data_IF_745025074787
#
_entry.id   IF_745025074787
#
_cell.length_a   1.000
_cell.length_b   1.000
_cell.length_c   1.000
_cell.angle_alpha   90.00
_cell.angle_beta   90.00
_cell.angle_gamma   90.00
#
_symmetry.space_group_name_H-M   'P 1'
#
loop_
_entity.id
_entity.type
_entity.pdbx_description
1 polymer ?
#
# COMPACT_ATOMS: atom_id res chain seq x y z
N UNK A 1 -16.85 5.13 13.66
CA UNK A 1 -16.66 6.23 13.08
C UNK A 1 -17.05 7.87 13.67
N UNK A 2 -16.12 8.40 13.53
CA UNK A 2 -16.36 9.86 14.52
C UNK A 2 -17.27 10.46 14.01
N UNK A 3 -18.32 11.28 14.95
CA UNK A 3 -19.45 12.03 14.23
C UNK A 3 -19.27 13.29 15.12
N UNK A 4 -19.62 14.29 14.09
CA UNK A 4 -19.96 15.47 15.02
C UNK A 4 -21.07 15.61 16.15
N UNK A 5 -21.69 16.56 16.70
CA UNK A 5 -22.58 17.05 17.45
C UNK A 5 -24.05 16.70 16.56
N UNK A 6 -24.11 17.58 14.73
CA UNK A 6 -24.94 17.23 13.90
C UNK A 6 -24.99 15.76 13.68
N UNK A 7 -24.16 14.73 13.78
CA UNK A 7 -24.03 13.93 13.12
C UNK A 7 -23.60 13.69 11.89
N UNK A 8 -22.66 14.73 11.36
CA UNK A 8 -22.16 14.21 10.40
C UNK A 8 -20.79 13.97 10.55
N UNK A 9 -20.65 12.73 9.66
CA UNK A 9 -19.62 11.82 9.42
C UNK A 9 -17.78 12.86 9.57
N UNK A 10 -16.95 12.84 10.22
CA UNK A 10 -15.79 13.26 10.15
C UNK A 10 -14.78 12.95 10.01
N UNK A 11 -14.50 11.28 10.68
CA UNK A 11 -13.64 10.48 10.52
C UNK A 11 -13.73 9.00 11.04
N UNK A 12 -12.84 8.41 10.66
CA UNK A 12 -12.82 6.86 11.53
C UNK A 12 -11.81 7.09 12.74
N UNK A 13 -11.63 6.58 13.65
CA UNK A 13 -10.80 6.18 14.97
C UNK A 13 -9.80 5.16 14.14
N UNK A 14 -8.28 5.15 14.28
CA UNK A 14 -7.46 4.39 13.60
C UNK A 14 -6.38 3.86 14.71
N UNK A 15 -6.65 4.64 16.01
CA UNK A 15 -5.71 4.25 17.06
C UNK A 15 -6.28 4.87 18.46
N UNK A 16 -5.72 4.78 19.48
CA UNK A 16 -6.65 5.09 20.79
C UNK A 16 -4.76 5.41 21.71
N UNK A 17 -4.60 6.72 22.14
CA UNK A 17 -3.55 7.00 23.08
C UNK A 17 -3.81 6.90 24.21
N UNK A 18 -2.68 5.88 25.23
CA UNK A 18 -2.44 6.45 26.28
C UNK A 18 -1.79 6.52 27.13
N UNK A 19 -1.66 6.92 28.01
CA UNK A 19 -0.28 7.36 28.87
C UNK A 19 -0.12 6.61 30.21
N UNK A 20 1.22 6.23 30.43
CA UNK A 20 1.19 5.47 31.95
C UNK A 20 1.06 6.81 32.97
N UNK A 21 1.04 5.79 33.79
CA UNK A 21 0.93 6.49 35.32
C UNK A 21 1.74 6.27 35.94
N UNK A 22 2.74 6.84 37.20
CA UNK A 22 3.09 5.94 38.10
C UNK A 22 2.29 4.92 38.95
N UNK A 23 1.15 4.87 39.44
CA UNK A 23 0.55 4.22 39.96
C UNK A 23 -0.97 3.88 39.50
N UNK A 24 -1.49 2.80 39.45
CA UNK A 24 -2.55 2.68 38.45
C UNK A 24 -2.89 2.14 37.20
N UNK A 25 -3.94 2.02 36.49
CA UNK A 25 -4.07 1.79 35.01
C UNK A 25 -3.77 2.45 33.98
N UNK A 26 -3.25 2.91 33.17
CA UNK A 26 -3.05 3.60 32.34
C UNK A 26 -4.04 4.58 31.46
N UNK A 27 -4.12 6.18 31.32
CA UNK A 27 -5.01 6.87 30.98
C UNK A 27 -4.95 7.25 29.62
N UNK A 28 -6.41 6.51 29.24
CA UNK A 28 -6.56 7.53 27.73
C UNK A 28 -6.45 9.05 27.80
N UNK A 29 -5.33 9.31 26.51
CA UNK A 29 -5.50 10.45 26.73
C UNK A 29 -6.13 11.14 25.52
N UNK A 30 -6.16 10.68 23.81
CA UNK A 30 -7.07 11.28 23.03
C UNK A 30 -7.13 9.80 22.49
N UNK A 31 -7.73 9.91 20.87
CA UNK A 31 -7.74 8.51 19.86
C UNK A 31 -6.95 9.33 18.74
N UNK A 32 -6.41 8.79 17.92
CA UNK A 32 -6.04 9.33 16.66
C UNK A 32 -7.24 8.56 15.48
N UNK A 33 -7.15 10.12 15.12
CA UNK A 33 -8.68 9.95 13.92
C UNK A 33 -8.29 10.11 12.36
N UNK A 34 -8.42 8.98 11.63
CA UNK A 34 -8.20 9.67 10.03
C UNK A 34 -10.02 10.31 9.49
N UNK A 35 -9.39 11.30 9.00
CA UNK A 35 -10.31 12.16 8.40
C UNK A 35 -10.14 12.36 6.79
N UNK A 36 -10.94 13.07 6.29
CA UNK A 36 -10.66 13.29 4.70
C UNK A 36 -9.88 13.34 4.18
N UNK A 37 -9.05 12.66 2.75
CA UNK A 37 -7.65 12.95 2.57
C UNK A 37 -6.95 12.36 3.51
N UNK A 38 -7.16 11.30 3.76
CA UNK A 38 -6.47 10.05 4.69
C UNK A 38 -5.13 11.12 5.77
N UNK A 39 -5.33 12.43 5.95
CA UNK A 39 -5.35 13.04 7.01
C UNK A 39 -5.10 12.62 8.46
N UNK A 40 -4.41 11.85 9.96
CA UNK A 40 -4.07 11.70 10.98
C UNK A 40 -4.17 12.70 11.93
N UNK A 41 -5.08 13.06 12.80
CA UNK A 41 -5.37 13.91 13.70
C UNK A 41 -5.78 13.50 15.11
N UNK A 42 -5.17 14.19 15.90
CA UNK A 42 -5.58 13.54 17.12
C UNK A 42 -6.64 14.51 18.20
N UNK A 43 -7.47 13.58 18.57
CA UNK A 43 -8.77 14.37 19.27
C UNK A 43 -8.38 13.74 20.38
N UNK A 44 -8.32 14.84 21.33
CA UNK A 44 -8.14 14.65 23.15
C UNK A 44 -9.28 14.02 23.28
N UNK A 45 -9.15 13.16 24.32
CA UNK A 45 -10.43 12.30 25.03
C UNK A 45 -11.26 13.10 25.73
N UNK A 46 -11.20 13.94 25.97
CA UNK A 46 -11.81 15.36 26.48
C UNK A 46 -13.08 15.74 26.09
N UNK A 47 -12.41 15.73 24.26
CA UNK A 47 -13.46 16.14 23.61
C UNK A 47 -14.84 15.32 22.60
N UNK A 48 -14.38 13.80 23.74
CA UNK A 48 -15.60 12.80 23.08
C UNK A 48 -16.84 12.77 23.83
N UNK A 49 -17.57 13.04 23.47
CA UNK A 49 -18.88 13.04 24.27
C UNK A 49 -19.98 12.07 25.26
N UNK A 50 -19.87 11.01 23.86
CA UNK A 50 -20.36 9.78 23.85
C UNK A 50 -19.40 8.62 23.09
N UNK A 51 -19.30 7.57 23.18
CA UNK A 51 -19.09 6.10 22.85
C UNK A 51 -19.68 5.00 22.92
N UNK A 52 -20.48 4.80 21.45
CA UNK A 52 -21.20 3.21 21.30
C UNK A 52 -20.66 2.33 20.27
N UNK A 53 -21.08 1.62 20.35
CA UNK A 53 -20.76 0.33 19.01
C UNK A 53 -20.66 0.94 17.56
N UNK A 54 -19.38 1.42 17.30
CA UNK A 54 -19.13 1.53 15.74
C UNK A 54 -19.24 2.95 15.93
N UNK A 55 -19.46 3.85 16.77
CA UNK A 55 -19.66 5.38 16.57
C UNK A 55 -18.53 5.83 18.28
N UNK A 56 -18.22 6.87 17.94
CA UNK A 56 -17.97 7.91 19.05
C UNK A 56 -18.19 9.36 18.40
N UNK A 57 -19.04 9.59 19.30
CA UNK A 57 -19.36 11.30 19.30
C UNK A 57 -18.45 12.42 19.80
N UNK A 58 -18.21 13.60 19.40
CA UNK A 58 -17.13 14.58 19.45
C UNK A 58 -17.81 16.09 19.83
N UNK A 59 -17.66 16.71 20.72
CA UNK A 59 -17.94 18.47 20.43
C UNK A 59 -17.84 19.02 19.13
N UNK A 60 -17.74 18.40 18.44
CA UNK A 60 -17.13 19.33 16.81
C UNK A 60 -16.10 19.81 16.10
N UNK A 61 -15.33 20.78 17.96
CA UNK A 61 -13.89 21.27 17.49
C UNK A 61 -13.00 20.18 16.89
N UNK A 62 -12.50 19.94 16.02
CA UNK A 62 -11.37 19.07 15.91
C UNK A 62 -10.16 19.83 15.28
N UNK A 63 -9.04 19.92 16.00
CA UNK A 63 -7.87 20.47 15.64
C UNK A 63 -7.46 19.27 14.68
N UNK A 64 -6.82 20.11 13.55
CA UNK A 64 -6.72 19.88 11.78
C UNK A 64 -4.87 19.58 12.17
N UNK A 65 -4.58 20.22 13.03
CA UNK A 65 -3.02 20.26 13.18
C UNK A 65 -2.20 18.46 13.27
N UNK A 66 -1.28 18.12 12.52
CA UNK A 66 -0.80 16.68 12.66
C UNK A 66 -0.24 15.87 13.62
N UNK A 67 -1.03 14.91 14.07
CA UNK A 67 -0.79 14.36 15.15
C UNK A 67 1.12 14.22 15.14
N UNK A 68 1.70 14.48 16.20
CA UNK A 68 3.04 13.87 16.42
C UNK A 68 2.91 13.26 17.70
N UNK A 69 3.17 12.16 17.86
CA UNK A 69 3.28 11.37 19.51
C UNK A 69 4.43 12.07 20.07
N UNK A 70 3.93 11.92 21.56
CA UNK A 70 4.93 12.18 22.81
C UNK A 70 5.53 11.33 23.11
N UNK A 71 6.86 11.83 23.40
CA UNK A 71 7.31 9.91 24.21
C UNK A 71 7.09 9.60 25.46
N UNK A 72 5.73 10.08 25.90
CA UNK A 72 5.32 9.25 27.33
C UNK A 72 3.75 9.00 27.07
N UNK A 73 3.25 8.86 25.65
CA UNK A 73 2.31 8.34 25.32
C UNK A 73 2.38 7.18 24.22
N UNK A 74 1.63 5.88 24.36
CA UNK A 74 1.35 4.94 23.61
C UNK A 74 0.39 4.65 23.19
N UNK A 75 0.90 4.20 21.58
CA UNK A 75 -0.31 3.79 20.73
C UNK A 75 -1.11 2.42 21.21
N UNK A 76 -2.50 2.52 21.67
CA UNK A 76 -3.33 0.82 21.60
C UNK A 76 -2.69 -0.16 20.85
N UNK A 77 -3.48 -0.17 19.50
CA UNK A 77 -3.16 -0.85 18.33
C UNK A 77 -1.43 -1.23 17.80
N UNK A 78 -0.71 -0.10 17.67
CA UNK A 78 0.51 0.05 17.20
C UNK A 78 1.54 -0.51 18.41
N UNK A 79 1.03 -0.11 19.76
CA UNK A 79 2.33 -0.73 20.32
C UNK A 79 2.18 -1.38 21.55
N UNK A 80 0.47 -1.38 22.04
CA UNK A 80 0.08 -2.27 23.20
C UNK A 80 -0.39 -3.39 22.86
N UNK A 81 -0.72 -3.82 22.11
CA UNK A 81 -1.61 -5.22 21.36
C UNK A 81 -0.42 -5.83 20.75
N UNK A 82 -0.85 -7.03 21.86
CA UNK A 82 0.38 -8.25 21.27
C UNK A 82 1.68 -8.45 21.67
N UNK A 83 1.86 -7.06 22.96
CA UNK A 83 3.10 -7.02 24.07
C UNK A 83 2.55 -8.31 25.18
N UNK A 84 3.66 -8.77 24.93
CA UNK A 84 3.68 -10.15 26.27
C UNK A 84 3.99 -9.50 27.84
N UNK A 85 2.91 -9.62 28.30
CA UNK A 85 2.63 -9.37 29.84
C UNK A 85 2.95 -10.68 30.76
N UNK A 86 3.63 -10.58 31.75
CA UNK A 86 3.82 -11.84 32.79
C UNK A 86 2.42 -11.76 34.27
N UNK A 87 1.63 -12.41 34.06
CA UNK A 87 0.64 -12.51 35.15
C UNK A 87 1.27 -13.09 36.88
N UNK A 88 0.86 -11.72 37.50
CA UNK A 88 1.62 -11.80 38.69
C UNK A 88 0.97 -12.75 40.08
N UNK A 89 -0.07 -13.68 39.20
CA UNK A 89 -0.45 -14.98 40.01
C UNK A 89 0.04 -16.07 39.97
N UNK A 90 1.27 -15.46 38.88
CA UNK A 90 2.66 -16.96 38.98
C UNK A 90 2.55 -17.74 37.61
N UNK A 91 1.21 -17.67 37.41
CA UNK A 91 0.55 -18.43 36.26
C UNK A 91 1.47 -18.61 34.61
N UNK A 92 2.28 -17.67 34.64
CA UNK A 92 3.21 -17.41 33.51
C UNK A 92 2.72 -16.15 32.61
N UNK A 93 3.41 -16.10 31.45
CA UNK A 93 3.00 -15.20 30.41
C UNK A 93 2.15 -15.26 29.71
N UNK A 94 1.16 -14.59 29.16
CA UNK A 94 0.57 -14.11 28.07
C UNK A 94 0.82 -12.80 27.09
N UNK A 95 -0.19 -13.04 25.72
CA UNK A 95 -0.07 -11.75 25.30
C UNK A 95 -1.21 -11.11 25.23
N UNK A 96 -1.36 -9.54 25.17
CA UNK A 96 -2.14 -9.08 25.02
C UNK A 96 -2.63 -8.42 23.76
N UNK A 97 -4.45 -9.39 23.52
CA UNK A 97 -4.77 -9.19 22.28
C UNK A 97 -5.97 -8.17 21.88
N UNK A 98 -6.70 -7.84 23.00
CA UNK A 98 -7.39 -6.50 23.12
C UNK A 98 -7.41 -5.89 24.67
N UNK A 99 -8.02 -4.49 24.51
CA UNK A 99 -8.52 -4.29 25.82
C UNK A 99 -9.30 -3.60 25.80
N UNK A 100 -9.94 -3.48 27.27
CA UNK A 100 -10.97 -2.90 27.18
C UNK A 100 -10.62 -1.18 27.83
N UNK A 101 -11.29 0.01 27.21
CA UNK A 101 -11.10 1.08 28.44
C UNK A 101 -12.52 1.37 28.53
N UNK A 102 -12.79 2.33 29.75
CA UNK A 102 -13.86 2.06 30.52
C UNK A 102 -13.39 4.08 31.44
N UNK A 103 -14.56 4.80 31.04
CA UNK A 103 -15.13 5.56 32.20
C UNK A 103 -14.85 5.37 33.54
N UNK A 104 -14.31 6.21 34.81
CA UNK A 104 -14.49 5.88 35.85
C UNK A 104 -14.94 7.04 36.10
N UNK A 105 -15.62 7.21 37.90
CA UNK A 105 -16.50 7.75 38.49
C UNK A 105 -15.37 9.20 38.21
N UNK A 106 -14.65 9.93 38.41
CA UNK A 106 -13.62 10.93 37.86
C UNK A 106 -13.62 11.17 36.47
N UNK A 107 -14.67 11.10 35.73
CA UNK A 107 -14.56 10.84 34.10
C UNK A 107 -13.54 10.76 33.25
N UNK A 108 -12.56 10.18 34.04
CA UNK A 108 -11.45 9.67 33.03
C UNK A 108 -11.25 8.43 32.59
N UNK A 109 -10.91 8.19 31.33
CA UNK A 109 -10.55 7.30 30.34
C UNK A 109 -9.85 6.23 30.98
N UNK A 110 -10.05 5.13 31.65
CA UNK A 110 -8.63 3.98 31.73
C UNK A 110 -9.02 3.04 31.50
N UNK A 111 -7.43 2.06 31.33
CA UNK A 111 -7.45 0.64 30.93
C UNK A 111 -7.94 -0.54 31.82
N UNK A 112 -9.68 -1.08 32.26
CA UNK A 112 -9.89 -1.47 33.13
C UNK A 112 -9.66 -3.00 33.03
N UNK A 113 -9.53 -3.65 31.44
CA UNK A 113 -9.53 -4.87 31.80
C UNK A 113 -8.58 -4.98 30.35
N UNK A 114 -8.10 -6.39 30.44
CA UNK A 114 -6.77 -6.73 29.24
C UNK A 114 -7.30 -7.95 28.76
N UNK A 115 -7.94 -8.17 27.29
CA UNK A 115 -8.05 -9.44 26.99
C UNK A 115 -6.22 -10.51 26.74
N UNK A 116 -6.37 -11.31 27.16
CA UNK A 116 -4.87 -12.17 27.19
C UNK A 116 -4.94 -13.42 26.52
N UNK A 117 -4.22 -13.88 25.55
CA UNK A 117 -4.03 -14.85 24.85
C UNK A 117 -2.83 -16.02 25.44
N UNK A 118 -2.74 -16.90 26.33
CA UNK A 118 -1.14 -17.69 26.19
C UNK A 118 -0.09 -18.11 25.42
N UNK A 119 0.33 -18.51 25.62
CA UNK A 119 1.35 -19.33 24.19
C UNK A 119 0.78 -20.67 23.99
N UNK A 120 0.90 -21.06 23.11
CA UNK A 120 0.08 -22.29 22.44
C UNK A 120 1.15 -23.98 23.22
N UNK A 121 0.59 -24.37 23.51
CA UNK A 121 1.19 -25.65 24.51
C UNK A 121 0.98 -26.99 23.76
N UNK A 122 0.83 -26.69 22.50
CA UNK A 122 0.55 -27.59 21.66
C UNK A 122 1.21 -27.48 20.38
N UNK A 123 1.82 -28.67 19.68
CA UNK A 123 2.44 -28.48 18.24
C UNK A 123 1.63 -28.96 17.52
N UNK A 124 0.16 -28.77 17.22
CA UNK A 124 -0.91 -28.55 16.55
C UNK A 124 -1.02 -26.97 15.77
N UNK A 125 -0.77 -27.05 14.16
CA UNK A 125 -1.72 -25.65 13.89
C UNK A 125 -2.69 -25.03 14.08
N UNK A 126 -3.58 -25.89 14.40
CA UNK A 126 -4.86 -25.43 14.62
C UNK A 126 -5.49 -25.40 15.80
N UNK A 127 -3.93 -25.38 17.56
CA UNK A 127 -4.55 -25.49 18.57
C UNK A 127 -4.07 -23.59 18.80
N UNK A 128 -5.18 -23.21 19.36
CA UNK A 128 -5.16 -21.83 19.99
C UNK A 128 -4.61 -21.71 21.69
N UNK A 129 -3.97 -20.64 21.85
CA UNK A 129 -3.64 -20.90 23.59
C UNK A 129 -4.89 -20.03 24.24
N UNK A 130 -5.38 -20.58 25.29
CA UNK A 130 -6.01 -20.37 26.44
C UNK A 130 -6.03 -19.00 26.32
N UNK A 131 -7.37 -18.41 26.71
CA UNK A 131 -7.51 -16.86 26.83
C UNK A 131 -8.29 -16.81 27.95
N UNK A 132 -7.80 -15.43 28.78
CA UNK A 132 -8.46 -14.72 30.08
C UNK A 132 -8.49 -13.54 29.84
N UNK A 133 -9.12 -13.34 30.66
CA UNK A 133 -9.28 -11.83 31.13
C UNK A 133 -8.54 -11.60 32.36
N UNK A 134 -7.89 -10.41 32.58
CA UNK A 134 -7.09 -9.81 33.86
C UNK A 134 -7.03 -8.13 34.01
N UNK A 135 -7.01 -7.83 35.15
CA UNK A 135 -6.70 -6.50 35.44
C UNK A 135 -5.53 -5.78 35.22
N UNK A 136 -5.73 -4.53 34.73
CA UNK A 136 -3.98 -3.71 34.43
C UNK A 136 -3.18 -4.39 35.68
N UNK A 137 -3.43 -4.11 37.01
CA UNK A 137 -2.90 -4.44 37.86
C UNK A 137 -2.13 -5.80 38.45
N UNK A 138 -3.25 -6.86 37.72
CA UNK A 138 -2.66 -8.64 37.77
C UNK A 138 -1.81 -8.81 36.68
N UNK A 139 -1.13 -7.40 35.92
CA UNK A 139 -0.02 -8.17 35.20
C UNK A 139 0.95 -7.19 35.48
N UNK A 140 2.51 -7.63 35.00
CA UNK A 140 3.65 -6.87 35.13
C UNK A 140 3.91 -6.95 33.30
N UNK A 141 4.54 -6.10 33.27
CA UNK A 141 5.38 -5.65 31.91
C UNK A 141 6.83 -6.27 31.71
N UNK A 142 6.64 -7.13 31.43
CA UNK A 142 8.23 -7.85 31.28
C UNK A 142 9.28 -6.86 30.28
N UNK A 143 9.92 -6.24 31.26
CA UNK A 143 10.64 -5.43 31.06
C UNK A 143 11.00 -5.51 29.35
N UNK A 144 10.79 -3.86 29.02
CA UNK A 144 11.36 -3.94 27.42
C UNK A 144 12.51 -4.46 26.69
N UNK A 145 11.61 -5.92 26.47
CA UNK A 145 12.06 -6.38 24.95
C UNK A 145 11.66 -6.26 23.72
N UNK A 146 11.48 -5.78 22.88
CA UNK A 146 11.23 -5.52 21.87
C UNK A 146 10.02 -6.59 20.86
N UNK A 147 9.39 -7.15 21.90
CA UNK A 147 8.26 -7.59 21.50
C UNK A 147 6.82 -7.10 21.70
N UNK A 148 6.38 -6.08 20.37
CA UNK A 148 5.45 -5.59 20.61
C UNK A 148 4.06 -6.69 19.66
N UNK A 149 3.11 -6.46 19.32
CA UNK A 149 1.96 -7.11 18.31
C UNK A 149 2.73 -8.29 17.76
N UNK A 150 2.82 -9.11 17.17
CA UNK A 150 3.25 -9.68 16.07
C UNK A 150 2.77 -9.34 14.96
N UNK A 151 3.88 -9.76 14.05
CA UNK A 151 3.98 -9.42 12.53
C UNK A 151 2.31 -9.88 11.84
N UNK A 152 2.10 -10.59 12.19
CA UNK A 152 0.68 -11.49 11.95
C UNK A 152 -0.41 -11.03 12.61
N UNK A 153 -0.45 -10.39 13.90
CA UNK A 153 -1.64 -9.70 14.68
C UNK A 153 -1.69 -8.57 13.70
N UNK A 154 -0.21 -7.67 13.56
CA UNK A 154 -0.59 -6.43 12.27
C UNK A 154 -0.79 -6.30 10.99
N UNK A 155 -0.86 -7.74 10.04
CA UNK A 155 -1.18 -8.34 9.17
C UNK A 155 -2.78 -8.02 8.94
N UNK A 156 -3.42 -8.81 9.73
CA UNK A 156 -4.78 -9.61 10.32
C UNK A 156 -5.66 -8.00 10.29
N UNK A 157 -4.76 -7.25 11.03
CA UNK A 157 -5.44 -5.77 11.60
C UNK A 157 -5.37 -4.80 10.26
N UNK A 158 -4.93 -5.22 9.49
CA UNK A 158 -4.52 -4.80 7.76
C UNK A 158 -4.77 -5.19 6.78
N UNK A 159 -5.53 -6.29 7.11
CA UNK A 159 -6.22 -7.17 6.44
C UNK A 159 -6.60 -6.75 4.79
N UNK A 160 -7.80 -5.66 5.03
CA UNK A 160 -8.60 -4.64 4.48
C UNK A 160 -8.19 -3.71 3.95
N UNK A 161 -7.25 -3.41 4.02
CA UNK A 161 -6.11 -2.08 3.02
C UNK A 161 -5.83 -2.57 1.79
N UNK A 162 -5.74 -1.23 1.20
CA UNK A 162 -5.09 -1.06 0.04
C UNK A 162 -3.67 -0.96 -0.02
N UNK A 163 -3.10 -1.58 -0.63
CA UNK A 163 -1.45 -1.17 -0.94
C UNK A 163 -1.51 -0.13 -0.63
N UNK A 164 -1.39 0.95 -1.09
CA UNK A 164 -0.95 2.18 -0.63
C UNK A 164 -1.51 2.70 0.87
N UNK A 165 -2.78 2.12 0.84
CA UNK A 165 -2.87 2.86 3.15
C UNK A 165 -2.28 2.00 3.61
N UNK A 166 -1.39 0.46 2.94
CA UNK A 166 -0.64 -0.54 4.06
C UNK A 166 0.39 0.49 3.50
N UNK A 167 1.14 0.68 2.71
CA UNK A 167 2.34 1.55 2.63
C UNK A 167 2.57 2.22 3.81
N UNK A 168 1.39 3.54 3.61
CA UNK A 168 1.39 4.34 4.70
C UNK A 168 1.15 3.92 5.81
N UNK A 169 0.60 2.84 6.44
CA UNK A 169 0.65 1.92 7.55
C UNK A 169 1.97 1.77 7.70
N UNK A 170 3.44 1.21 7.13
CA UNK A 170 3.95 0.27 7.56
C UNK A 170 4.82 1.09 7.82
N UNK A 171 5.34 2.43 7.16
CA UNK A 171 5.65 3.68 7.24
C UNK A 171 5.50 4.58 8.98
N UNK A 172 4.53 4.34 9.41
CA UNK A 172 4.26 4.60 10.67
C UNK A 172 4.98 3.93 11.95
N UNK A 173 5.52 2.64 11.06
CA UNK A 173 6.19 1.96 12.40
C UNK A 173 7.43 2.16 12.33
N UNK A 174 8.43 1.69 13.65
CA UNK A 174 9.44 1.96 13.19
C UNK A 174 10.34 0.58 12.13
N UNK A 175 11.61 1.05 11.97
CA UNK A 175 12.19 0.40 11.14
C UNK A 175 12.44 -1.18 10.93
N UNK A 176 12.81 -1.82 12.22
CA UNK A 176 12.86 -3.07 12.62
C UNK A 176 11.42 -4.09 12.55
N UNK A 177 10.72 -2.81 12.64
CA UNK A 177 8.81 -3.44 12.71
C UNK A 177 8.23 -3.57 11.58
N UNK A 178 8.42 -2.52 10.51
CA UNK A 178 8.23 -2.68 9.34
C UNK A 178 8.77 -3.65 8.36
N UNK A 179 10.16 -4.15 8.73
CA UNK A 179 10.49 -5.37 8.05
C UNK A 179 10.05 -6.37 8.95
N UNK A 180 9.86 -6.69 9.72
CA UNK A 180 9.43 -7.92 10.48
C UNK A 180 7.52 -8.05 9.86
N UNK A 181 7.43 -6.93 9.58
CA UNK A 181 5.61 -7.01 8.50
C UNK A 181 6.20 -7.10 7.52
N UNK A 182 6.97 -6.92 6.24
CA UNK A 182 7.45 -7.22 5.11
C UNK A 182 7.29 -8.52 4.89
N UNK A 183 8.36 -9.23 6.16
CA UNK A 183 8.54 -10.49 5.83
C UNK A 183 7.61 -11.42 6.05
N UNK A 184 6.39 -11.41 6.66
CA UNK A 184 5.15 -11.92 7.43
C UNK A 184 4.01 -12.29 5.87
N UNK A 185 4.18 -10.51 5.09
CA UNK A 185 3.29 -10.25 3.94
C UNK A 185 3.48 -11.80 2.92
N UNK A 186 2.47 -12.75 2.14
CA UNK A 186 2.62 -12.62 1.21
C UNK A 186 3.10 -11.93 -0.24
N UNK A 187 4.05 -12.67 -1.09
CA UNK A 187 4.58 -12.27 -2.14
C UNK A 187 3.91 -11.40 -2.98
N UNK A 188 3.02 -11.73 -2.84
CA UNK A 188 1.81 -11.29 -4.16
C UNK A 188 1.50 -9.69 -3.30
N UNK A 189 1.18 -9.75 -1.98
CA UNK A 189 1.06 -8.70 -1.48
C UNK A 189 1.68 -7.31 -1.15
N UNK A 190 3.39 -7.91 -0.40
CA UNK A 190 4.39 -7.67 -0.59
C UNK A 190 4.75 -6.90 -2.06
N UNK A 191 4.71 -7.32 -3.27
CA UNK A 191 4.58 -6.83 -4.21
C UNK A 191 3.98 -5.43 -4.86
N UNK A 192 2.59 -5.40 -4.10
CA UNK A 192 1.86 -4.37 -4.34
C UNK A 192 2.20 -3.10 -3.05
N UNK A 193 2.59 -3.79 -2.13
CA UNK A 193 3.01 -2.51 -1.11
C UNK A 193 4.50 -1.89 -1.90
N UNK A 194 5.26 -2.83 -1.74
CA UNK A 194 6.47 -2.40 -2.12
C UNK A 194 6.33 -0.94 -3.71
N UNK A 195 5.85 -1.38 -4.51
CA UNK A 195 5.49 -0.11 -5.51
C UNK A 195 4.78 1.13 -4.86
N UNK A 196 4.29 0.87 -3.91
CA UNK A 196 3.52 1.98 -3.25
C UNK A 196 4.39 2.57 -1.86
N UNK A 197 5.36 1.98 -1.50
CA UNK A 197 6.83 2.53 -0.62
C UNK A 197 7.58 3.71 -1.56
N UNK A 198 8.11 4.30 -0.97
CA UNK A 198 9.69 5.28 -1.07
C UNK A 198 10.82 4.03 -1.56
N UNK A 199 11.87 5.10 -2.14
CA UNK A 199 12.49 3.88 -2.16
C UNK A 199 13.32 3.72 -1.51
N UNK A 200 13.99 4.15 -0.46
CA UNK A 200 14.28 3.53 0.39
C UNK A 200 14.09 3.04 1.16
N UNK A 201 12.72 2.58 1.79
CA UNK A 201 12.18 1.51 2.40
C UNK A 201 12.06 0.32 1.35
N UNK A 202 11.64 0.27 -0.05
CA UNK A 202 11.55 -0.59 -0.94
C UNK A 202 12.86 -1.27 -1.01
N UNK A 203 14.25 -0.53 -0.99
CA UNK A 203 15.79 -0.78 -1.06
C UNK A 203 15.88 -2.02 0.46
N UNK A 204 15.30 -1.20 1.50
CA UNK A 204 15.77 -1.84 3.16
C UNK A 204 15.29 -3.50 3.12
N UNK A 205 13.73 -3.17 2.48
CA UNK A 205 12.59 -3.91 2.64
C UNK A 205 13.81 -5.97 1.64
N UNK A 206 13.94 -5.13 0.77
CA UNK A 206 14.51 -6.15 -0.60
C UNK A 206 15.46 -6.37 0.04
N UNK A 207 16.62 -6.08 0.42
CA UNK A 207 17.85 -6.44 1.15
C UNK A 207 17.81 -7.48 2.36
N UNK A 208 16.77 -7.10 3.08
CA UNK A 208 16.98 -8.18 4.16
C UNK A 208 15.97 -9.41 3.56
N UNK A 209 15.27 -9.72 2.37
CA UNK A 209 14.99 -10.89 1.78
C UNK A 209 15.83 -11.58 1.60
N UNK A 210 15.58 -13.19 1.55
CA UNK A 210 16.53 -14.08 0.70
C UNK A 210 16.21 -13.54 -0.66
N UNK A 211 17.66 -14.14 -1.70
CA UNK A 211 17.78 -14.12 -3.41
C UNK A 211 16.77 -15.05 -3.78
N UNK A 212 16.24 -15.96 -3.13
CA UNK A 212 14.95 -16.47 -3.93
C UNK A 212 13.64 -15.72 -3.68
N UNK A 213 13.55 -15.52 -2.39
CA UNK A 213 12.16 -14.88 -2.12
C UNK A 213 12.09 -13.10 -2.87
N UNK A 214 13.00 -12.53 -3.03
CA UNK A 214 13.57 -11.54 -3.57
C UNK A 214 12.97 -11.41 -5.05
N UNK A 215 13.31 -12.83 -5.83
CA UNK A 215 12.99 -12.78 -7.37
C UNK A 215 11.86 -13.26 -7.22
N UNK A 216 10.81 -13.99 -6.63
CA UNK A 216 9.65 -14.28 -6.22
C UNK A 216 8.43 -13.08 -6.32
N UNK A 217 9.12 -12.24 -5.17
CA UNK A 217 8.16 -11.00 -4.94
C UNK A 217 8.66 -9.80 -6.42
N UNK A 218 9.89 -9.81 -7.02
CA UNK A 218 9.96 -9.13 -7.83
C UNK A 218 9.37 -9.28 -9.56
N UNK A 219 9.61 -10.78 -9.50
CA UNK A 219 8.36 -11.25 -10.59
C UNK A 219 7.06 -10.98 -10.53
N UNK A 220 6.29 -10.77 -9.44
CA UNK A 220 5.21 -10.22 -9.05
C UNK A 220 4.76 -8.88 -9.17
N UNK A 221 5.82 -7.96 -9.27
CA UNK A 221 5.55 -6.20 -8.96
C UNK A 221 5.39 -5.90 -10.68
N UNK A 222 5.29 -4.58 -11.01
CA UNK A 222 5.48 -4.18 -12.21
C UNK A 222 6.11 -3.53 -12.94
N UNK A 223 6.96 -4.13 -14.05
CA UNK A 223 7.89 -4.09 -15.00
C UNK A 223 8.80 -3.34 -14.58
N UNK A 224 8.09 -1.77 -14.76
CA UNK A 224 8.92 -0.74 -14.31
C UNK A 224 9.31 -0.13 -13.16
N UNK A 225 8.49 -0.53 -11.64
CA UNK A 225 8.70 -0.32 -10.44
C UNK A 225 10.01 -1.75 -10.18
N UNK A 226 10.02 -2.63 -10.85
CA UNK A 226 11.26 -3.56 -10.09
C UNK A 226 11.77 -3.44 -10.85
N UNK A 227 12.54 -2.64 -12.32
CA UNK A 227 13.09 -2.09 -13.12
C UNK A 227 13.93 -1.19 -11.96
N UNK A 228 13.50 -0.42 -11.79
CA UNK A 228 13.96 1.22 -10.92
C UNK A 228 15.00 0.21 -9.56
N UNK A 229 13.53 -0.80 -8.80
CA UNK A 229 14.71 -0.95 -7.52
C UNK A 229 15.54 -2.08 -8.00
N UNK A 230 15.48 -2.57 -8.77
CA UNK A 230 16.58 -3.80 -9.40
C UNK A 230 18.04 -2.70 -10.12
N UNK A 231 17.62 -1.40 -10.53
CA UNK A 231 18.76 -0.54 -10.98
C UNK A 231 19.74 -0.50 -9.68
N UNK A 232 18.60 0.02 -8.27
CA UNK A 232 19.79 0.39 -7.56
C UNK A 232 19.91 -0.26 -6.48
N UNK A 233 20.08 -1.96 -6.71
CA UNK A 233 20.90 -3.06 -6.11
C UNK A 233 22.12 -2.80 -6.13
N UNK A 234 23.00 -3.91 -5.25
CA UNK A 234 24.67 -3.61 -5.69
C UNK A 234 24.21 -4.61 -6.86
N UNK A 235 25.41 -4.19 -7.65
CA UNK A 235 25.11 -5.08 -9.02
C UNK A 235 25.63 -6.82 -8.78
N UNK A 236 25.88 -7.23 -7.84
CA UNK A 236 26.19 -9.19 -7.50
C UNK A 236 24.92 -9.34 -6.92
N UNK A 237 24.10 -8.68 -6.33
CA UNK A 237 22.91 -9.25 -5.78
C UNK A 237 21.78 -9.14 -6.74
N UNK A 238 21.83 -7.73 -7.62
CA UNK A 238 21.15 -8.09 -8.87
C UNK A 238 20.88 -8.66 -9.72
N UNK A 239 22.30 -9.94 -9.77
CA UNK A 239 22.60 -10.75 -10.74
C UNK A 239 22.24 -12.27 -10.18
N UNK A 240 22.32 -11.91 -9.06
CA UNK A 240 22.31 -13.32 -8.18
C UNK A 240 20.82 -13.55 -8.26
N UNK A 241 19.54 -12.05 -7.97
CA UNK A 241 18.14 -12.32 -7.94
C UNK A 241 17.82 -12.85 -9.53
N UNK A 242 18.15 -11.98 -10.41
CA UNK A 242 18.31 -12.48 -12.08
C UNK A 242 18.11 -14.05 -12.48
N UNK A 243 18.95 -14.53 -11.48
CA UNK A 243 19.08 -15.68 -12.40
C UNK A 243 18.08 -17.12 -11.37
N UNK A 244 17.08 -16.35 -10.67
CA UNK A 244 16.48 -16.88 -9.98
C UNK A 244 15.06 -16.57 -10.48
N UNK A 245 15.01 -15.60 -10.69
CA UNK A 245 13.68 -14.99 -11.79
C UNK A 245 13.21 -16.02 -12.73
N UNK A 246 11.92 -15.45 -13.00
CA UNK A 246 11.44 -16.10 -14.30
C UNK A 246 12.23 -15.53 -15.75
N UNK A 247 12.25 -16.17 -16.34
CA UNK A 247 12.97 -15.70 -17.84
C UNK A 247 12.34 -14.57 -18.45
N UNK A 248 10.96 -14.70 -18.83
CA UNK A 248 10.38 -13.76 -19.83
C UNK A 248 10.35 -12.62 -18.57
N UNK A 249 9.86 -12.01 -17.63
CA UNK A 249 10.14 -10.97 -16.55
C UNK A 249 11.37 -10.65 -16.43
N UNK A 250 12.33 -11.54 -15.94
CA UNK A 250 14.12 -10.90 -16.19
C UNK A 250 14.62 -10.46 -17.16
N UNK A 251 13.64 -10.79 -18.63
CA UNK A 251 14.47 -9.87 -20.01
C UNK A 251 13.66 -8.48 -19.96
N UNK A 252 12.29 -8.55 -19.86
CA UNK A 252 11.96 -7.09 -19.69
C UNK A 252 12.03 -6.33 -18.42
N UNK A 253 12.71 -6.60 -17.43
CA UNK A 253 13.06 -5.65 -16.24
C UNK A 253 14.72 -5.52 -17.26
N UNK A 254 15.46 -6.02 -17.69
CA UNK A 254 16.99 -6.23 -18.01
C UNK A 254 16.32 -5.25 -19.38
N UNK A 255 15.68 -5.09 -20.16
CA UNK A 255 15.30 -4.15 -21.45
C UNK A 255 14.86 -3.01 -20.67
N UNK A 256 14.17 -2.78 -19.58
CA UNK A 256 13.55 -1.47 -18.65
C UNK A 256 14.70 -0.75 -18.25
N UNK A 257 15.71 -1.51 -18.24
CA UNK A 257 17.09 -0.84 -17.26
C UNK A 257 17.99 -0.52 -17.67
N UNK A 258 17.73 -0.28 -19.20
CA UNK A 258 18.71 0.20 -20.47
C UNK A 258 18.00 1.57 -20.59
N UNK A 259 17.24 2.20 -20.19
CA UNK A 259 16.84 3.87 -20.60
C UNK A 259 17.12 4.30 -19.05
N UNK A 260 17.14 5.14 -19.51
CA UNK A 260 17.10 7.06 -18.37
C UNK A 260 15.85 6.84 -17.82
N UNK A 261 15.89 6.25 -16.41
CA UNK A 261 14.63 6.81 -15.74
C UNK A 261 13.30 7.90 -16.14
N UNK A 262 13.85 8.94 -16.44
CA UNK A 262 13.48 10.67 -17.02
C UNK A 262 13.03 9.87 -18.69
N UNK A 263 12.86 8.99 -19.09
CA UNK A 263 12.46 8.89 -20.66
C UNK A 263 11.10 8.07 -20.47
N UNK A 264 10.59 8.26 -21.51
CA UNK A 264 9.42 6.87 -22.04
C UNK A 264 9.60 5.24 -22.27
N UNK A 265 11.00 5.07 -22.01
CA UNK A 265 11.55 3.77 -22.15
C UNK A 265 11.79 3.10 -20.42
N UNK A 266 12.39 4.08 -19.81
CA UNK A 266 12.05 3.95 -18.10
C UNK A 266 10.85 3.88 -17.34
N UNK A 267 9.73 4.75 -17.91
CA UNK A 267 8.73 5.10 -17.53
C UNK A 267 7.99 4.08 -18.24
N UNK A 268 7.81 3.53 -18.78
CA UNK A 268 6.87 2.39 -19.81
C UNK A 268 6.96 0.94 -18.83
N UNK A 269 5.23 0.38 -18.79
CA UNK A 269 4.84 -0.61 -18.40
C UNK A 269 5.66 -1.74 -19.92
N UNK A 270 5.98 -3.15 -19.59
CA UNK A 270 5.73 -3.69 -20.98
C UNK A 270 4.15 -4.86 -20.55
N UNK A 271 3.62 -4.66 -20.02
CA UNK A 271 2.22 -5.58 -19.81
C UNK A 271 0.75 -4.11 -20.45
N UNK A 272 0.94 -3.89 -21.74
CA UNK A 272 -0.29 -3.44 -22.08
C UNK A 272 -1.13 -4.69 -22.72
N UNK A 273 -2.57 -4.34 -22.21
CA UNK A 273 -3.48 -4.64 -23.23
C UNK A 273 -3.60 -4.99 -24.72
N UNK A 274 -2.93 -6.11 -24.98
CA UNK A 274 -3.10 -5.97 -26.70
C UNK A 274 -3.94 -6.95 -27.02
N UNK A 275 -4.10 -6.56 -28.62
CA UNK A 275 -5.39 -7.31 -29.05
C UNK A 275 -4.80 -7.43 -30.39
N UNK A 276 -5.74 -8.40 -31.31
CA UNK A 276 -5.39 -7.70 -32.26
C UNK A 276 -6.73 -6.90 -33.21
N UNK A 277 -6.48 -6.58 -34.58
CA UNK A 277 -7.43 -5.91 -35.16
C UNK A 277 -8.54 -6.53 -35.40
N UNK A 278 -9.19 -7.81 -35.92
CA UNK A 278 -10.30 -8.38 -36.17
C UNK A 278 -10.96 -8.79 -34.65
N UNK A 279 -10.18 -8.70 -33.30
CA UNK A 279 -10.99 -9.41 -32.35
C UNK A 279 -12.18 -8.22 -32.42
N UNK A 280 -12.99 -9.19 -31.35
CA UNK A 280 -14.42 -8.63 -31.46
C UNK A 280 -14.27 -7.05 -30.01
N UNK A 281 -15.09 -6.29 -30.21
CA UNK A 281 -15.79 -5.37 -28.74
C UNK A 281 -15.66 -6.31 -27.36
N UNK A 282 -16.50 -7.36 -27.90
CA UNK A 282 -16.81 -8.63 -26.45
C UNK A 282 -15.33 -9.13 -25.63
N UNK A 283 -15.07 -9.85 -27.43
CA UNK A 283 -13.43 -10.03 -26.71
C UNK A 283 -12.19 -8.91 -25.92
N UNK A 284 -12.26 -7.97 -26.40
CA UNK A 284 -11.58 -6.84 -25.71
C UNK A 284 -12.20 -6.94 -24.10
N UNK A 285 -13.36 -6.30 -24.29
CA UNK A 285 -14.11 -6.28 -22.96
C UNK A 285 -13.66 -7.49 -21.72
N UNK A 286 -13.31 -8.60 -22.29
CA UNK A 286 -13.63 -9.93 -21.60
C UNK A 286 -11.80 -9.22 -21.01
N UNK A 287 -10.52 -9.09 -21.75
CA UNK A 287 -9.44 -8.82 -21.16
C UNK A 287 -9.40 -7.85 -20.17
N UNK A 288 -10.24 -6.79 -20.47
CA UNK A 288 -10.40 -5.46 -19.48
C UNK A 288 -10.80 -5.56 -18.26
N UNK A 289 -11.87 -7.00 -17.72
CA UNK A 289 -12.69 -7.00 -16.47
C UNK A 289 -11.55 -8.20 -16.17
N UNK A 290 -10.31 -9.04 -16.54
CA UNK A 290 -9.40 -9.51 -15.92
C UNK A 290 -9.24 -8.46 -14.12
N UNK A 291 -9.15 -9.24 -12.87
CA UNK A 291 -8.68 -8.22 -11.97
C UNK A 291 -7.76 -8.19 -11.95
N UNK A 292 -6.92 -8.76 -12.45
CA UNK A 292 -5.30 -8.55 -12.42
C UNK A 292 -4.62 -7.38 -13.17
N UNK A 293 -5.32 -6.79 -14.19
CA UNK A 293 -5.75 -5.12 -14.87
C UNK A 293 -5.46 -4.33 -14.04
N UNK A 294 -4.44 -3.91 -14.06
CA UNK A 294 -4.60 -1.71 -13.30
C UNK A 294 -5.73 -1.25 -14.37
N UNK A 295 -6.14 -0.51 -13.40
CA UNK A 295 -7.48 0.39 -13.86
C UNK A 295 -6.81 1.42 -14.59
N UNK A 296 -5.91 1.85 -14.82
CA UNK A 296 -5.21 2.68 -15.59
C UNK A 296 -4.56 1.83 -16.98
N UNK A 297 -4.51 0.58 -16.93
CA UNK A 297 -4.38 0.11 -18.20
C UNK A 297 -5.46 -0.49 -18.63
N UNK A 298 -6.75 -0.74 -17.98
CA UNK A 298 -7.96 -0.81 -18.37
C UNK A 298 -8.66 0.22 -18.93
N UNK A 299 -8.00 1.34 -19.32
CA UNK A 299 -9.02 2.65 -19.18
C UNK A 299 -8.97 2.20 -21.53
N UNK A 300 -8.38 1.42 -22.10
CA UNK A 300 -7.52 1.70 -23.46
C UNK A 300 -6.89 0.05 -23.38
N UNK A 301 -7.13 -0.30 -24.89
CA UNK A 301 -6.19 -1.43 -25.27
C UNK A 301 -5.84 -0.99 -26.89
N UNK A 302 -4.25 -1.75 -27.01
CA UNK A 302 -2.99 -1.28 -28.11
C UNK A 302 -3.52 -1.96 -29.15
N UNK A 303 -3.68 -1.84 -30.41
CA UNK A 303 -4.19 -2.91 -31.92
C UNK A 303 -2.44 -3.04 -32.10
N UNK A 304 -2.28 -4.34 -32.64
CA UNK A 304 -0.71 -4.63 -33.18
C UNK A 304 -1.16 -5.50 -33.85
N UNK A 305 -0.10 -5.93 -35.34
CA UNK A 305 0.23 -7.37 -35.91
C UNK A 305 0.85 -7.84 -35.29
N UNK A 306 0.24 -9.39 -35.50
CA UNK A 306 1.26 -10.33 -34.71
C UNK A 306 2.56 -10.55 -34.88
N UNK A 307 3.56 -11.00 -33.95
CA UNK A 307 2.51 -11.56 -32.50
C UNK A 307 2.18 -10.68 -31.89
N UNK A 308 1.08 -10.96 -30.90
CA UNK A 308 0.46 -10.05 -30.03
C UNK A 308 1.30 -9.98 -28.77
N UNK A 309 2.05 -9.74 -28.50
CA UNK A 309 3.01 -9.39 -27.47
C UNK A 309 3.92 -8.19 -27.45
N UNK A 310 4.46 -7.91 -26.43
CA UNK A 310 4.94 -6.69 -26.61
C UNK A 310 6.82 -6.69 -27.07
N UNK A 311 7.17 -5.73 -27.50
CA UNK A 311 8.31 -5.52 -28.21
C UNK A 311 8.34 -6.67 -29.49
N UNK A 312 7.41 -7.41 -29.60
CA UNK A 312 7.30 -7.64 -31.29
C UNK A 312 6.26 -7.32 -32.24
N UNK A 313 5.30 -6.83 -31.30
CA UNK A 313 3.81 -6.14 -32.57
C UNK A 313 3.83 -5.28 -33.09
N UNK A 314 3.52 -4.77 -34.13
CA UNK A 314 3.79 -4.00 -34.93
C UNK A 314 2.47 -3.00 -34.53
N UNK A 315 2.68 -2.04 -34.19
CA UNK A 315 1.45 -0.85 -34.00
C UNK A 315 1.12 -0.60 -34.69
N UNK A 316 -0.54 -0.94 -34.50
CA UNK A 316 -1.61 0.07 -35.50
C UNK A 316 -2.47 1.10 -34.95
N UNK A 317 -3.01 1.44 -33.45
CA UNK A 317 -3.29 2.51 -33.02
C UNK A 317 -3.91 1.52 -31.44
N UNK A 318 -4.76 2.46 -30.60
CA UNK A 318 -5.18 2.05 -29.76
C UNK A 318 -6.92 2.33 -30.15
N UNK A 319 -7.48 2.04 -28.83
CA UNK A 319 -9.30 1.94 -29.09
C UNK A 319 -9.49 2.09 -27.14
N UNK A 320 -9.88 3.60 -27.01
CA UNK A 320 -10.00 3.28 -25.84
C UNK A 320 -11.73 2.92 -25.49
N UNK A 321 -11.28 2.58 -24.01
CA UNK A 321 -12.60 1.71 -23.28
C UNK A 321 -14.20 2.73 -23.37
N UNK A 322 -14.30 3.70 -23.35
CA UNK A 322 -15.15 4.61 -23.65
C UNK A 322 -16.07 5.05 -25.34
N UNK A 323 -15.07 4.38 -25.97
CA UNK A 323 -15.14 4.17 -27.46
C UNK A 323 -15.85 2.71 -27.98
N UNK A 324 -15.42 1.63 -27.18
CA UNK A 324 -16.08 0.52 -26.85
C UNK A 324 -17.15 0.27 -26.60
N UNK A 325 -17.70 1.17 -25.70
CA UNK A 325 -18.98 1.00 -25.26
C UNK A 325 -19.82 2.09 -26.18
N UNK A 326 -19.56 2.38 -27.10
CA UNK A 326 -20.19 3.46 -27.78
C UNK A 326 -20.79 2.41 -29.21
N UNK A 327 -20.11 0.79 -29.16
CA UNK A 327 -20.32 -0.01 -30.19
C UNK A 327 -20.99 -1.35 -29.83
N UNK A 328 -21.81 -1.96 -31.10
CA UNK A 328 -22.01 -2.93 -30.65
C UNK A 328 -21.06 -4.45 -30.58
N UNK A 329 -21.18 -5.38 -29.55
CA UNK A 329 -20.17 -6.57 -28.83
C UNK A 329 -19.90 -7.19 -29.94
N UNK A 330 -19.90 -6.90 -31.05
CA UNK A 330 -19.91 -7.68 -32.54
C UNK A 330 -18.96 -6.84 -33.32
N UNK A 331 -18.64 -5.82 -33.04
CA UNK A 331 -17.94 -4.70 -33.79
C UNK A 331 -16.50 -5.15 -33.62
N UNK A 332 -15.32 -4.81 -34.77
CA UNK A 332 -14.03 -5.38 -34.84
C UNK A 332 -13.63 -4.21 -34.42
N UNK A 333 -12.64 -4.29 -33.58
CA UNK A 333 -11.46 -3.15 -32.60
C UNK A 333 -10.57 -2.48 -34.10
N UNK A 334 -10.48 -3.22 -35.35
CA UNK A 334 -9.85 -2.42 -36.75
C UNK A 334 -10.39 -1.24 -36.39
N UNK A 335 -12.14 -1.17 -37.07
CA UNK A 335 -13.22 -0.14 -37.41
C UNK A 335 -12.52 1.00 -36.01
N UNK A 336 -12.58 0.39 -34.75
CA UNK A 336 -12.62 1.66 -34.04
C UNK A 336 -11.24 1.88 -33.60
N UNK A 337 -10.17 2.10 -34.29
CA UNK A 337 -8.77 2.59 -34.25
C UNK A 337 -8.78 3.78 -34.18
N UNK A 338 -8.10 4.45 -33.18
CA UNK A 338 -7.49 5.76 -33.21
C UNK A 338 -6.14 5.94 -33.47
N UNK A 339 -5.75 6.14 -34.66
CA UNK A 339 -4.41 6.20 -35.46
C UNK A 339 -4.30 7.75 -35.47
N UNK A 340 -4.24 8.32 -34.82
CA UNK A 340 -4.13 9.63 -34.85
C UNK A 340 -3.33 10.24 -33.74
N UNK A 341 -3.11 9.32 -33.02
CA UNK A 341 -2.47 9.29 -31.51
C UNK A 341 -0.73 8.94 -31.59
N UNK A 342 -0.01 10.07 -31.86
CA UNK A 342 1.67 9.51 -32.21
C UNK A 342 2.04 8.89 -31.29
N UNK A 343 2.79 7.83 -31.13
CA UNK A 343 2.98 6.66 -30.55
C UNK A 343 4.41 7.68 -29.66
N UNK A 344 5.11 7.23 -28.65
CA UNK A 344 6.17 7.67 -27.65
C UNK A 344 7.57 7.00 -28.49
N UNK A 345 9.04 7.49 -28.66
CA UNK A 345 10.22 6.95 -28.67
C UNK A 345 10.42 6.69 -27.12
N UNK A 346 11.35 5.58 -27.03
CA UNK A 346 12.02 5.03 -25.64
C UNK A 346 12.62 6.24 -25.34
N UNK A 347 13.62 7.37 -25.77
CA UNK A 347 14.17 8.25 -25.31
C UNK A 347 13.56 9.04 -25.55
N UNK A 348 12.09 9.79 -25.60
CA UNK A 348 11.18 10.96 -25.50
C UNK A 348 11.13 11.21 -23.85
N UNK A 349 11.85 12.53 -23.93
CA UNK A 349 11.64 12.71 -22.19
C UNK A 349 10.63 12.92 -21.38
N UNK A 350 10.56 12.82 -20.18
CA UNK A 350 9.41 13.09 -19.12
C UNK A 350 8.33 14.35 -19.64
N UNK A 351 9.24 15.52 -20.13
CA UNK A 351 8.51 16.84 -20.09
C UNK A 351 7.88 17.03 -21.46
N UNK A 352 8.18 15.64 -22.17
CA UNK A 352 7.12 15.99 -23.21
C UNK A 352 5.78 14.99 -23.17
N UNK A 353 6.17 13.90 -22.25
CA UNK A 353 5.32 13.13 -22.26
C UNK A 353 4.50 13.33 -21.29
N UNK A 354 4.39 14.27 -20.07
CA UNK A 354 3.69 14.68 -19.25
C UNK A 354 2.32 15.89 -20.28
N UNK A 355 3.46 17.05 -20.84
CA UNK A 355 2.55 17.63 -21.69
C UNK A 355 1.63 17.26 -22.80
N UNK A 356 2.31 15.67 -23.16
CA UNK A 356 0.96 15.33 -24.86
C UNK A 356 -0.05 14.60 -23.73
N UNK A 357 0.22 14.10 -22.42
CA UNK A 357 -0.86 13.88 -21.76
C UNK A 357 -1.96 14.55 -21.02
N UNK A 358 -1.57 15.80 -20.75
CA UNK A 358 -2.30 16.79 -20.32
C UNK A 358 -2.87 17.31 -21.34
N UNK A 359 -2.16 17.59 -22.56
CA UNK A 359 -2.66 18.39 -23.64
C UNK A 359 -3.84 17.70 -24.74
N UNK A 360 -4.02 16.41 -24.19
CA UNK A 360 -4.80 15.37 -24.76
C UNK A 360 -5.91 14.70 -24.12
N UNK A 361 -5.55 14.73 -22.97
CA UNK A 361 -6.28 14.01 -21.82
C UNK A 361 -6.36 12.40 -21.85
N UNK A 362 -4.93 12.17 -22.16
CA UNK A 362 -4.93 10.89 -22.09
C UNK A 362 -4.45 10.54 -20.72
N UNK A 363 -4.65 8.80 -20.66
CA UNK A 363 -4.25 8.31 -19.27
C UNK A 363 -2.98 7.10 -19.45
N UNK A 364 -2.85 6.82 -20.79
CA UNK A 364 -1.28 6.03 -21.33
C UNK A 364 -1.20 6.59 -23.07
N UNK A 365 -0.01 6.17 -23.24
CA UNK A 365 0.73 6.88 -24.48
C UNK A 365 1.60 5.85 -24.93
N UNK A 366 1.32 4.72 -25.75
CA UNK A 366 2.19 4.30 -26.69
C UNK A 366 3.44 4.11 -26.68
N UNK A 367 4.42 3.33 -26.14
CA UNK A 367 6.27 3.64 -26.78
C UNK A 367 6.22 2.58 -28.00
N UNK A 368 6.92 2.70 -29.00
CA UNK A 368 7.33 1.81 -30.36
C UNK A 368 8.82 2.09 -30.10
N UNK A 369 9.71 1.29 -30.77
CA UNK A 369 10.59 0.84 -31.56
C UNK A 369 10.90 1.48 -32.86
N UNK A 370 11.95 1.88 -33.51
CA UNK A 370 12.53 2.23 -34.55
C UNK A 370 11.57 1.20 -35.91
N UNK A 371 10.89 0.44 -35.59
CA UNK A 371 10.20 -0.44 -36.65
C UNK A 371 8.92 -0.61 -36.13
N UNK A 372 8.40 0.77 -35.51
CA UNK A 372 6.69 0.64 -34.92
C UNK A 372 6.66 -0.69 -34.37
N UNK A 373 7.11 -0.96 -33.36
CA UNK A 373 6.79 -2.51 -32.88
C UNK A 373 6.34 -1.77 -31.52
N UNK A 374 5.49 -2.18 -30.59
CA UNK A 374 4.64 -1.86 -29.54
C UNK A 374 5.69 -2.38 -28.17
N UNK A 375 7.21 -1.52 -27.88
CA UNK A 375 7.40 -1.81 -26.93
C UNK A 375 7.36 -2.12 -25.12
N UNK A 376 5.90 -0.99 -24.91
CA UNK A 376 5.74 -0.54 -23.71
C UNK A 376 4.37 0.57 -23.98
N UNK A 377 4.05 0.48 -22.47
CA UNK A 377 3.16 1.80 -22.27
C UNK A 377 3.64 3.10 -21.27
N UNK A 378 3.58 4.37 -21.43
CA UNK A 378 4.05 4.93 -20.36
C UNK A 378 2.15 5.22 -19.70
N UNK A 379 1.88 4.99 -18.70
CA UNK A 379 0.79 5.54 -17.99
C UNK A 379 1.03 6.80 -17.12
N UNK A 380 -0.52 7.36 -16.73
CA UNK A 380 -0.50 8.89 -15.57
C UNK A 380 0.24 9.03 -14.81
N UNK A 381 0.34 7.51 -14.29
CA UNK A 381 0.23 6.95 -12.29
C UNK A 381 2.00 7.38 -12.19
N UNK A 382 3.05 6.52 -13.37
CA UNK A 382 4.02 6.82 -12.88
C UNK A 382 4.72 8.00 -13.43
N UNK A 383 4.04 8.66 -14.58
CA UNK A 383 4.68 10.26 -14.92
C UNK A 383 4.17 11.10 -13.91
N UNK A 384 3.40 10.95 -12.99
CA UNK A 384 2.97 11.58 -12.00
C UNK A 384 3.82 11.46 -10.39
N UNK A 385 4.13 10.26 -10.37
CA UNK A 385 5.08 9.61 -9.18
C UNK A 385 6.69 10.65 -9.53
N UNK A 386 6.98 10.40 -10.97
CA UNK A 386 8.13 11.21 -11.00
C UNK A 386 8.32 12.71 -11.29
N UNK A 387 6.60 13.31 -10.79
CA UNK A 387 6.72 14.94 -11.40
C UNK A 387 5.88 15.71 -9.30
N UNK A 388 5.89 14.59 -8.97
CA UNK A 388 6.07 14.87 -6.99
C UNK A 388 7.12 15.29 -6.86
N UNK A 389 7.19 15.39 -5.21
CA UNK A 389 8.80 15.76 -4.69
C UNK A 389 9.10 13.82 -4.19
N UNK A 390 9.95 13.71 -3.97
CA UNK A 390 10.42 12.42 -3.51
C UNK A 390 9.99 11.82 -1.99
N UNK A 391 9.46 12.86 -1.57
CA UNK A 391 9.13 12.75 -0.18
C UNK A 391 7.36 12.51 -0.08
N UNK A 392 6.73 12.88 -1.48
CA UNK A 392 5.37 12.84 -1.49
C UNK A 392 4.12 12.05 -0.57
N UNK A 393 5.05 10.25 -0.82
CA UNK A 393 4.77 9.58 -0.17
C UNK A 393 4.75 9.74 1.26
N UNK A 394 5.53 10.00 1.85
CA UNK A 394 5.70 10.66 3.02
C UNK A 394 5.49 12.07 3.90
N UNK A 395 5.23 13.20 3.06
CA UNK A 395 4.87 14.16 2.86
C UNK A 395 3.23 14.35 3.49
N UNK A 396 2.75 14.76 4.90
CA UNK A 396 1.74 15.07 4.38
C UNK A 396 1.05 16.55 3.76
N UNK A 397 0.26 16.60 3.05
CA UNK A 397 -0.99 17.60 2.33
C UNK A 397 -0.41 19.14 2.97
N UNK A 398 -0.03 19.25 4.57
CA UNK A 398 -0.16 20.46 5.15
C UNK A 398 1.15 21.38 4.69
N UNK A 399 2.02 21.16 3.75
CA UNK A 399 2.81 22.54 3.15
C UNK A 399 2.56 22.64 1.92
N UNK A 400 2.22 21.75 1.20
CA UNK A 400 1.28 22.31 0.06
C UNK A 400 0.75 23.87 -0.18
N UNK A 401 -0.61 23.85 0.98
CA UNK A 401 -1.31 25.51 1.16
C UNK A 401 -0.51 26.63 1.51
N UNK A 402 1.01 26.42 1.45
CA UNK A 402 1.56 28.04 1.08
C UNK A 402 2.46 28.53 0.21
N UNK A 403 2.88 27.32 -0.64
CA UNK A 403 3.00 28.39 -2.27
C UNK A 403 1.79 29.31 -2.56
#
# INVERSE_FOLDING_TARGET
GVFDPAGDRVGKVIDVLVAYRKSGSPKATGMLVEISGRRKVFVPIARVTAISAGQVITTGLIDLRRFTQSGQELRVIAQMLGRKVRLLDGTGSANIEDLAIEQGKNKEWTISELFLRRPKTSASPFARGATLFAAWGQVSEEARGEEGQSAQQLIATYSDLRPADLASALLDLPDERMLEVAEELDDERLADVLEELPEEEQLEIIQELDDERAAEVLDLMEPDDAADLMANLPEGRSEAIFELMDEEEAEDIRMLMQFDEFTAGGLMTTEPIICAADMTVAEAMALIRRKEVAPVLAAQVFVTLPPYETATGRYLGVVHFQRMLRYPPHERLGTLLDSELEPLKPHTHISVIHRTLATYNLVALPVVDDENRLIGVVTVDDVLDHLLPDDWRTEDESEVSRG
#
